data_IF_346448251341
#
_entry.id   IF_346448251341
#
_cell.length_a   1.000
_cell.length_b   1.000
_cell.length_c   1.000
_cell.angle_alpha   90.00
_cell.angle_beta   90.00
_cell.angle_gamma   90.00
#
_symmetry.space_group_name_H-M   'P 1'
#
loop_
_entity.id
_entity.type
_entity.pdbx_description
1 polymer ?
#
# COMPACT_ATOMS: atom_id res chain seq x y z
N UNK A 1 -37.93 38.47 -28.51
CA UNK A 1 -36.16 38.52 -29.12
C UNK A 1 -35.56 38.44 -27.36
N UNK A 2 -35.16 38.33 -26.01
CA UNK A 2 -34.82 38.57 -24.83
C UNK A 2 -34.75 37.03 -24.29
N UNK A 3 -35.76 36.22 -24.69
CA UNK A 3 -35.36 34.89 -24.07
C UNK A 3 -34.21 33.95 -24.62
N UNK A 4 -33.97 34.01 -25.65
CA UNK A 4 -32.65 33.46 -25.84
C UNK A 4 -31.29 33.78 -25.92
N UNK A 5 -30.83 34.99 -25.76
CA UNK A 5 -30.15 35.86 -25.29
C UNK A 5 -29.27 35.49 -24.22
N UNK A 6 -30.07 35.23 -22.85
CA UNK A 6 -30.33 35.37 -21.36
C UNK A 6 -30.13 33.39 -20.98
N UNK A 7 -30.38 32.32 -22.32
CA UNK A 7 -30.39 30.71 -22.18
C UNK A 7 -29.14 30.74 -22.54
N UNK A 8 -27.87 31.94 -23.25
CA UNK A 8 -26.74 31.57 -24.12
C UNK A 8 -25.78 32.28 -23.21
N UNK A 9 -25.91 33.48 -22.73
CA UNK A 9 -25.02 34.16 -21.60
C UNK A 9 -24.86 32.63 -20.30
N UNK A 10 -25.64 32.04 -19.94
CA UNK A 10 -25.39 31.04 -18.79
C UNK A 10 -24.88 29.75 -19.17
N UNK A 11 -24.99 29.51 -20.61
CA UNK A 11 -24.16 28.60 -21.03
C UNK A 11 -22.81 28.83 -20.79
N UNK A 12 -22.45 29.74 -21.63
CA UNK A 12 -21.43 30.36 -21.43
C UNK A 12 -20.47 30.63 -20.08
N UNK A 13 -21.08 31.04 -19.36
CA UNK A 13 -20.73 31.03 -18.37
C UNK A 13 -20.17 29.87 -17.47
N UNK A 14 -21.48 28.79 -17.69
CA UNK A 14 -20.77 27.55 -17.23
C UNK A 14 -20.00 27.07 -17.69
N UNK A 15 -19.93 27.14 -18.99
CA UNK A 15 -18.65 26.30 -19.95
C UNK A 15 -17.26 26.63 -19.29
N UNK A 16 -17.28 28.12 -19.24
CA UNK A 16 -15.93 29.09 -18.64
C UNK A 16 -15.73 28.65 -17.35
N UNK A 17 -16.54 28.34 -16.64
CA UNK A 17 -16.37 27.93 -14.84
C UNK A 17 -15.71 26.66 -14.81
N UNK A 18 -16.64 25.61 -15.81
CA UNK A 18 -16.04 24.41 -15.91
C UNK A 18 -14.41 24.58 -16.55
N UNK A 19 -14.13 25.00 -17.14
CA UNK A 19 -12.90 25.59 -18.16
C UNK A 19 -11.37 25.65 -17.01
N UNK A 20 -12.17 26.62 -16.29
CA UNK A 20 -11.22 26.91 -14.99
C UNK A 20 -11.32 26.26 -13.93
N UNK A 21 -12.18 25.58 -13.34
CA UNK A 21 -12.12 24.18 -12.69
C UNK A 21 -11.44 23.42 -13.40
N UNK A 22 -11.15 22.60 -14.23
CA UNK A 22 -10.15 21.90 -14.90
C UNK A 22 -9.38 22.30 -14.97
N UNK A 23 -8.67 23.65 -15.53
CA UNK A 23 -7.64 24.14 -15.56
C UNK A 23 -6.82 24.35 -14.16
N UNK A 24 -7.38 24.77 -13.20
CA UNK A 24 -7.01 24.78 -11.55
C UNK A 24 -6.69 23.37 -10.90
N UNK A 25 -7.60 22.60 -11.29
CA UNK A 25 -6.81 21.19 -10.76
C UNK A 25 -6.11 20.63 -11.68
N UNK A 26 -5.90 20.94 -12.62
CA UNK A 26 -4.76 20.48 -13.86
C UNK A 26 -3.34 21.33 -13.25
N UNK A 27 -3.88 22.54 -12.99
CA UNK A 27 -2.51 23.46 -12.53
C UNK A 27 -1.64 22.82 -11.31
N UNK A 28 -3.15 22.54 -10.23
CA UNK A 28 -2.70 22.28 -9.24
C UNK A 28 -1.42 20.68 -8.47
N UNK A 29 -2.45 19.55 -9.84
CA UNK A 29 -1.48 18.23 -10.57
C UNK A 29 -0.14 18.57 -10.16
N UNK A 30 -0.24 19.37 -11.43
CA UNK A 30 1.31 19.55 -12.38
C UNK A 30 2.18 20.68 -10.95
N UNK A 31 1.61 21.16 -10.52
CA UNK A 31 2.72 21.84 -9.55
C UNK A 31 3.13 21.28 -8.34
N UNK A 32 1.95 20.36 -7.96
CA UNK A 32 2.15 19.89 -6.42
C UNK A 32 2.33 18.65 -6.35
N UNK A 33 2.29 17.62 -7.55
CA UNK A 33 2.73 16.28 -8.01
C UNK A 33 3.99 16.17 -8.73
N UNK A 34 3.59 16.48 -10.18
CA UNK A 34 4.29 16.42 -11.43
C UNK A 34 5.54 17.25 -10.65
N UNK A 35 5.81 18.24 -10.69
CA UNK A 35 6.89 19.32 -11.07
C UNK A 35 7.49 18.44 -9.79
N UNK A 36 7.48 18.18 -8.75
CA UNK A 36 8.41 17.44 -7.66
C UNK A 36 9.30 15.91 -8.35
N UNK A 37 7.99 15.50 -8.64
CA UNK A 37 8.84 13.98 -9.46
C UNK A 37 9.65 14.19 -10.68
N UNK A 38 9.68 15.65 -11.00
CA UNK A 38 10.38 15.63 -12.39
C UNK A 38 11.97 16.35 -11.66
N UNK A 39 12.00 16.86 -10.90
CA UNK A 39 12.63 17.16 -9.74
C UNK A 39 13.65 16.10 -9.26
N UNK A 40 12.89 15.40 -8.61
CA UNK A 40 13.88 13.69 -8.62
C UNK A 40 14.46 13.23 -9.63
N UNK A 41 13.59 13.16 -10.91
CA UNK A 41 14.14 12.46 -12.06
C UNK A 41 15.60 13.62 -12.54
N UNK A 42 15.64 14.76 -12.99
CA UNK A 42 16.57 15.56 -12.85
C UNK A 42 17.31 15.59 -12.00
N UNK A 43 17.55 15.74 -10.76
CA UNK A 43 18.39 15.19 -9.84
C UNK A 43 19.56 14.29 -10.00
N UNK A 44 18.68 13.08 -10.23
CA UNK A 44 18.65 11.77 -10.51
C UNK A 44 19.85 11.43 -11.93
N UNK A 45 19.87 12.32 -12.51
CA UNK A 45 20.57 12.30 -14.31
C UNK A 45 21.29 13.43 -14.16
N UNK A 46 21.43 14.33 -13.49
CA UNK A 46 22.65 15.66 -13.17
C UNK A 46 23.65 15.36 -13.51
N UNK A 47 24.56 14.06 -12.66
CA UNK A 47 25.53 14.04 -13.36
C UNK A 47 25.86 12.68 -14.16
N UNK A 48 24.73 12.46 -15.14
CA UNK A 48 24.79 11.58 -16.47
C UNK A 48 24.20 9.80 -16.21
N UNK A 49 23.87 9.56 -17.31
CA UNK A 49 23.30 8.04 -17.08
C UNK A 49 24.18 7.32 -16.21
N UNK A 50 25.23 7.39 -16.57
CA UNK A 50 26.76 6.22 -15.72
C UNK A 50 26.66 6.48 -14.05
N UNK A 51 26.78 7.56 -13.18
CA UNK A 51 26.68 7.55 -12.43
C UNK A 51 25.37 7.12 -12.03
N UNK A 52 23.90 7.66 -12.11
CA UNK A 52 22.61 6.80 -12.22
C UNK A 52 22.42 5.48 -12.03
N UNK A 53 23.18 4.58 -12.97
CA UNK A 53 23.36 3.56 -12.99
C UNK A 53 24.04 2.62 -11.82
N UNK A 54 25.20 3.23 -11.47
CA UNK A 54 26.60 3.45 -10.78
C UNK A 54 25.55 3.19 -9.09
N UNK A 55 25.07 4.25 -9.02
CA UNK A 55 24.69 4.59 -7.76
C UNK A 55 23.01 3.31 -7.33
N UNK A 56 22.73 2.63 -8.81
CA UNK A 56 21.55 1.97 -8.42
C UNK A 56 22.17 0.68 -8.15
N UNK A 57 23.14 0.15 -8.44
CA UNK A 57 24.42 -1.18 -8.83
C UNK A 57 25.16 -1.09 -8.01
N UNK A 58 25.34 -0.48 -6.66
CA UNK A 58 26.22 -0.47 -5.27
C UNK A 58 25.34 -0.97 -4.51
N UNK A 59 25.83 -2.19 -4.07
CA UNK A 59 25.94 -3.57 -3.28
C UNK A 59 24.90 -3.08 -1.98
N UNK A 60 25.00 -1.76 -1.17
CA UNK A 60 23.69 -1.19 -0.69
C UNK A 60 22.67 -1.35 -1.05
N UNK A 61 23.18 -0.14 -2.06
CA UNK A 61 21.67 -0.03 -2.80
C UNK A 61 20.73 -1.25 -3.33
N UNK A 62 21.55 -2.54 -3.51
CA UNK A 62 20.85 -3.69 -4.11
C UNK A 62 20.57 -4.67 -2.64
N UNK A 63 21.26 -4.49 -1.41
CA UNK A 63 20.84 -4.91 -0.40
C UNK A 63 19.33 -4.48 0.28
N UNK A 64 19.26 -3.00 0.22
CA UNK A 64 18.20 -2.32 0.32
C UNK A 64 17.18 -2.65 -0.32
N UNK A 65 17.38 -2.62 -1.72
CA UNK A 65 16.37 -3.53 -2.48
C UNK A 65 15.98 -4.95 -2.21
N UNK A 66 16.85 -5.79 -2.23
CA UNK A 66 16.34 -6.76 -1.75
C UNK A 66 15.82 -7.01 -0.21
N UNK A 67 16.01 -6.06 0.69
CA UNK A 67 15.63 -6.36 2.15
C UNK A 67 14.14 -5.58 1.75
N UNK A 68 13.55 -4.95 0.88
CA UNK A 68 12.49 -4.40 0.98
C UNK A 68 11.77 -5.16 0.31
N UNK A 69 11.82 -5.84 -1.18
CA UNK A 69 11.50 -6.71 -1.18
C UNK A 69 11.04 -8.00 -0.35
N UNK A 70 11.55 -8.57 -0.42
CA UNK A 70 11.64 -9.85 1.41
C UNK A 70 10.72 -8.95 2.27
N UNK A 71 11.06 -7.86 2.63
CA UNK A 71 9.87 -7.23 3.69
C UNK A 71 7.92 -7.45 3.05
N UNK A 72 8.22 -7.10 1.83
CA UNK A 72 6.88 -6.71 1.31
C UNK A 72 6.54 -7.86 0.81
N UNK A 73 7.60 -9.07 0.23
CA UNK A 73 7.10 -10.75 0.20
C UNK A 73 6.73 -11.71 1.37
N UNK A 74 6.82 -10.70 2.18
CA UNK A 74 6.38 -11.76 3.61
C UNK A 74 5.50 -10.65 4.01
N UNK A 75 5.11 -9.75 4.45
CA UNK A 75 3.99 -8.91 5.09
C UNK A 75 2.43 -8.78 3.93
N UNK A 76 2.51 -8.75 2.55
CA UNK A 76 1.32 -8.73 1.98
C UNK A 76 1.09 -10.33 1.58
N UNK A 77 1.78 -11.50 1.64
CA UNK A 77 0.91 -12.48 2.10
C UNK A 77 0.35 -12.55 2.95
N UNK A 78 0.83 -12.00 4.20
CA UNK A 78 0.00 -12.27 6.09
C UNK A 78 -1.06 -11.59 6.06
N UNK A 79 -0.71 -9.92 5.42
CA UNK A 79 -2.05 -9.04 5.50
C UNK A 79 -2.98 -9.80 4.04
N UNK A 80 -2.73 -10.33 3.42
CA UNK A 80 -3.44 -11.10 2.34
C UNK A 80 -4.64 -12.07 3.04
N UNK A 81 -3.93 -13.09 3.80
CA UNK A 81 -4.66 -14.09 4.73
C UNK A 81 -5.23 -13.56 5.82
N UNK A 82 -5.32 -12.67 6.82
CA UNK A 82 -5.80 -11.74 7.37
C UNK A 82 -6.60 -11.05 6.94
N UNK A 83 -6.61 -10.35 6.37
CA UNK A 83 -7.49 -9.24 5.50
C UNK A 83 -8.56 -10.17 4.85
N UNK A 84 -8.70 -11.05 4.32
CA UNK A 84 -9.68 -12.14 3.55
C UNK A 84 -10.35 -12.94 4.93
N UNK A 85 -9.50 -13.36 5.81
CA UNK A 85 -10.41 -14.08 7.04
C UNK A 85 -11.56 -12.90 7.64
N UNK A 86 -10.50 -11.40 7.42
CA UNK A 86 -11.17 -10.23 8.54
C UNK A 86 -12.82 -10.28 7.93
N UNK A 87 -12.32 -9.76 6.18
CA UNK A 87 -13.32 -9.59 5.65
C UNK A 87 -14.42 -10.40 5.48
N UNK A 88 -14.40 -11.68 5.45
CA UNK A 88 -15.12 -12.44 5.67
C UNK A 88 -15.74 -12.56 6.94
N UNK A 89 -15.55 -12.81 7.85
CA UNK A 89 -15.90 -12.48 9.63
C UNK A 89 -17.02 -11.60 9.37
N UNK A 90 -16.02 -10.38 9.19
CA UNK A 90 -17.10 -9.12 9.10
C UNK A 90 -17.84 -8.83 8.58
N UNK A 91 -18.42 -9.38 7.03
CA UNK A 91 -19.38 -9.46 6.08
C UNK A 91 -20.31 -10.72 6.27
N UNK A 92 -19.70 -11.71 6.88
CA UNK A 92 -21.20 -12.87 6.85
C UNK A 92 -21.65 -13.22 7.90
N UNK A 93 -20.96 -12.81 9.49
CA UNK A 93 -21.75 -12.86 10.07
C UNK A 93 -21.41 -12.09 11.45
N UNK A 94 -22.88 -12.07 12.17
CA UNK A 94 -23.26 -11.66 13.01
C UNK A 94 -22.78 -11.85 14.50
N UNK A 95 -21.44 -11.61 15.29
CA UNK A 95 -20.75 -11.92 16.65
C UNK A 95 -20.64 -10.72 17.45
N UNK A 96 -20.57 -10.48 18.77
CA UNK A 96 -20.43 -9.69 19.71
C UNK A 96 -18.45 -9.41 19.58
N UNK A 97 -18.81 -8.00 19.46
CA UNK A 97 -17.16 -7.51 18.87
C UNK A 97 -16.96 -7.38 17.86
N UNK A 98 -17.36 -7.38 16.45
CA UNK A 98 -17.52 -7.13 15.16
C UNK A 98 -17.20 -5.12 15.00
N UNK A 99 -17.88 -4.89 15.57
CA UNK A 99 -17.56 -3.01 16.03
C UNK A 99 -16.22 -3.31 16.69
N UNK A 100 -15.58 -3.91 17.24
CA UNK A 100 -14.67 -3.62 18.14
C UNK A 100 -13.34 -4.24 17.24
N UNK A 101 -13.90 -5.59 16.61
CA UNK A 101 -12.72 -5.99 15.30
C UNK A 101 -12.41 -5.11 13.78
N UNK A 102 -13.51 -4.55 13.57
CA UNK A 102 -13.80 -3.03 12.58
C UNK A 102 -12.43 -2.25 12.97
N UNK A 103 -12.72 -1.79 14.37
CA UNK A 103 -11.97 -0.83 15.11
C UNK A 103 -10.64 -0.80 14.81
N UNK A 104 -10.49 -2.25 15.49
CA UNK A 104 -8.48 -2.63 15.46
C UNK A 104 -8.13 -2.31 14.40
N UNK A 105 -8.72 -2.94 12.92
CA UNK A 105 -8.13 -3.13 11.59
C UNK A 105 -8.01 -1.58 11.47
N UNK A 106 -8.98 -0.80 12.08
CA UNK A 106 -8.58 0.47 11.21
C UNK A 106 -7.95 1.53 12.21
N UNK A 107 -7.24 0.91 13.48
CA UNK A 107 -6.24 1.06 14.16
C UNK A 107 -4.55 1.94 13.65
N UNK A 108 -4.23 1.12 12.49
CA UNK A 108 -2.91 1.81 11.90
C UNK A 108 -3.23 2.88 11.01
N UNK A 109 -4.31 2.93 11.31
CA UNK A 109 -4.49 4.55 10.41
C UNK A 109 -4.52 5.65 10.95
N UNK A 110 -4.90 5.67 12.59
CA UNK A 110 -4.54 6.82 13.20
C UNK A 110 -3.46 6.56 14.23
N UNK A 111 -3.05 5.68 14.49
CA UNK A 111 -1.23 5.55 15.14
C UNK A 111 -0.29 6.12 13.97
N UNK A 112 0.49 7.03 14.19
CA UNK A 112 1.59 7.59 13.57
C UNK A 112 2.27 5.65 13.27
N UNK A 113 3.07 5.89 12.07
CA UNK A 113 4.14 4.96 12.00
C UNK A 113 5.36 4.59 12.72
N UNK A 114 5.50 6.19 13.49
CA UNK A 114 7.02 5.70 13.95
C UNK A 114 6.74 5.55 15.51
N UNK A 115 5.49 5.47 16.05
CA UNK A 115 4.78 5.23 17.76
C UNK A 115 4.50 3.80 17.45
N UNK A 116 3.80 3.46 16.22
CA UNK A 116 3.60 1.91 16.20
C UNK A 116 5.31 1.03 16.13
N UNK A 117 6.43 1.85 15.76
CA UNK A 117 8.15 1.16 16.07
C UNK A 117 8.14 1.39 17.00
N UNK A 118 7.97 2.22 18.04
CA UNK A 118 7.90 2.27 19.52
C UNK A 118 7.51 1.75 19.95
N UNK A 119 6.54 1.05 19.87
CA UNK A 119 5.33 0.06 20.29
C UNK A 119 6.67 -1.67 19.99
N UNK A 120 6.85 -1.64 18.95
CA UNK A 120 7.60 -2.91 19.18
C UNK A 120 9.07 -2.67 19.77
N UNK A 121 9.98 -1.58 19.61
CA UNK A 121 10.78 -1.55 20.21
C UNK A 121 10.65 -1.76 21.93
N UNK A 122 9.46 -1.41 22.39
CA UNK A 122 8.87 -1.46 23.77
C UNK A 122 8.74 -2.88 24.07
N UNK A 123 8.22 -3.67 23.34
CA UNK A 123 7.53 -4.98 23.27
C UNK A 123 8.90 -5.96 23.06
N UNK A 124 9.80 -5.60 22.40
CA UNK A 124 10.62 -6.74 21.59
C UNK A 124 12.07 -6.68 21.56
N UNK A 125 12.20 -5.38 22.11
CA UNK A 125 13.95 -4.32 22.75
C UNK A 125 14.52 -5.67 23.74
N UNK A 126 15.89 -5.29 23.77
CA UNK A 126 16.64 -6.36 24.82
C UNK A 126 16.13 -5.36 26.46
N UNK A 127 15.58 -4.58 26.35
CA UNK A 127 15.11 -3.96 27.81
C UNK A 127 13.21 -3.65 27.51
N UNK A 128 12.67 -4.65 26.41
CA UNK A 128 11.24 -4.64 26.76
C UNK A 128 10.60 -5.51 27.71
N UNK A 129 9.21 -5.94 26.81
CA UNK A 129 8.29 -7.06 28.11
C UNK A 129 9.06 -8.34 27.60
N UNK A 130 9.36 -8.81 26.20
CA UNK A 130 9.76 -9.59 25.91
C UNK A 130 10.79 -10.07 25.88
N UNK A 131 11.90 -8.86 26.42
CA UNK A 131 12.94 -8.53 25.75
C UNK A 131 14.02 -9.76 26.66
N UNK A 132 14.10 -9.92 27.92
CA UNK A 132 14.69 -11.38 28.76
C UNK A 132 14.20 -12.49 27.89
N UNK A 133 12.87 -13.17 27.66
CA UNK A 133 12.45 -14.43 27.18
C UNK A 133 13.32 -14.40 25.25
N UNK A 134 13.48 -13.32 24.87
CA UNK A 134 13.82 -13.58 23.77
C UNK A 134 15.32 -13.39 23.59
N UNK A 135 16.34 -13.27 24.47
CA UNK A 135 17.43 -13.32 24.60
C UNK A 135 18.01 -14.80 25.34
N UNK A 136 17.28 -14.84 25.89
CA UNK A 136 17.69 -16.36 26.40
C UNK A 136 17.32 -17.31 25.28
N UNK A 137 16.69 -17.11 24.31
CA UNK A 137 16.78 -18.57 23.15
C UNK A 137 17.70 -17.63 22.05
N UNK A 138 18.37 -16.91 22.15
CA UNK A 138 19.17 -16.36 21.20
C UNK A 138 18.12 -15.51 19.59
N UNK A 139 16.85 -14.85 20.01
CA UNK A 139 15.77 -14.32 19.12
C UNK A 139 15.87 -12.63 19.09
N UNK A 140 16.24 -12.24 17.97
CA UNK A 140 16.90 -10.78 17.91
C UNK A 140 15.74 -10.86 16.74
N UNK A 141 14.57 -9.59 17.06
CA UNK A 141 13.35 -9.53 16.83
C UNK A 141 13.87 -7.73 16.61
N UNK A 142 14.23 -6.75 17.42
CA UNK A 142 14.20 -5.78 16.60
C UNK A 142 15.78 -5.39 16.13
N UNK A 143 15.95 -4.16 15.54
CA UNK A 143 17.69 -4.22 14.73
C UNK A 143 18.08 -5.33 13.52
N UNK A 144 16.82 -6.18 13.56
CA UNK A 144 16.97 -7.60 12.59
C UNK A 144 15.79 -7.30 11.75
N UNK A 145 15.81 -8.47 10.08
CA UNK A 145 14.72 -8.36 9.33
C UNK A 145 13.38 -8.99 9.79
N UNK A 146 12.66 -9.54 10.99
CA UNK A 146 11.76 -9.73 12.04
C UNK A 146 11.00 -8.63 12.02
N UNK A 147 11.72 -7.29 13.29
CA UNK A 147 11.22 -6.22 13.50
C UNK A 147 11.01 -5.42 12.18
N UNK A 148 11.56 -5.48 11.00
CA UNK A 148 10.91 -4.34 9.85
C UNK A 148 9.54 -5.31 9.27
N UNK A 149 9.78 -6.50 9.18
CA UNK A 149 8.66 -7.56 8.41
C UNK A 149 7.38 -7.17 9.56
N UNK A 150 7.25 -7.61 10.63
CA UNK A 150 6.49 -6.81 12.36
C UNK A 150 5.90 -5.30 11.96
N UNK A 151 6.83 -4.50 11.84
CA UNK A 151 6.36 -3.32 11.55
C UNK A 151 5.76 -2.77 10.12
N UNK A 152 6.14 -3.19 8.90
CA UNK A 152 5.38 -2.79 7.74
C UNK A 152 4.33 -3.86 7.90
N UNK A 153 4.07 -5.18 8.22
CA UNK A 153 2.62 -5.45 8.35
C UNK A 153 1.90 -4.83 9.25
N UNK A 154 2.29 -4.41 10.50
CA UNK A 154 1.14 -3.85 11.09
C UNK A 154 0.17 -2.42 10.34
N UNK A 155 1.72 -1.52 9.76
CA UNK A 155 0.73 -0.69 9.18
C UNK A 155 0.49 -0.92 7.63
N UNK A 156 0.57 -2.01 7.50
CA UNK A 156 -0.23 -2.53 6.11
C UNK A 156 -1.78 -3.08 6.19
N UNK A 157 -1.60 -3.48 7.36
CA UNK A 157 -3.04 -4.83 7.76
C UNK A 157 -4.22 -4.15 7.05
N UNK A 158 -4.33 -2.82 7.25
CA UNK A 158 -6.08 -2.24 7.43
C UNK A 158 -6.20 -2.46 5.73
N UNK A 159 -5.05 -2.72 4.59
CA UNK A 159 -5.58 -2.39 3.19
C UNK A 159 -6.47 -3.53 2.54
N UNK A 160 -5.84 -4.36 2.94
CA UNK A 160 -6.60 -5.91 1.90
C UNK A 160 -8.20 -5.54 2.76
N UNK A 161 -8.10 -5.86 4.07
CA UNK A 161 -9.18 -5.90 5.11
C UNK A 161 -10.55 -4.86 4.58
N UNK A 162 -10.14 -3.69 4.05
CA UNK A 162 -10.94 -2.14 4.15
C UNK A 162 -10.97 -1.87 2.53
N UNK A 163 -10.70 -3.05 1.76
CA UNK A 163 -11.13 -3.07 0.32
C UNK A 163 -12.52 -4.08 -0.40
N UNK A 164 -11.93 -5.19 0.92
CA UNK A 164 -13.02 -6.41 1.22
C UNK A 164 -13.86 -6.60 1.14
N UNK A 165 -14.20 -5.42 2.84
CA UNK A 165 -14.91 -5.78 3.59
C UNK A 165 -16.39 -5.05 2.97
N UNK A 166 -16.63 -3.71 2.37
CA UNK A 166 -17.59 -3.02 1.71
C UNK A 166 -18.28 -3.86 0.64
N UNK A 167 -16.92 -4.30 -0.79
CA UNK A 167 -17.01 -5.77 -1.30
C UNK A 167 -18.22 -6.51 -1.33
N UNK A 168 -17.59 -6.98 0.20
CA UNK A 168 -18.18 -8.70 0.19
C UNK A 168 -19.74 -8.34 1.27
N UNK A 169 -19.99 -7.01 1.25
CA UNK A 169 -20.94 -7.10 1.82
C UNK A 169 -22.14 -6.25 1.02
N UNK A 170 -21.66 -5.75 -0.08
CA UNK A 170 -22.41 -5.20 -1.19
C UNK A 170 -23.06 -6.34 -2.07
N UNK A 171 -22.12 -7.52 -2.06
CA UNK A 171 -22.77 -8.76 -2.78
C UNK A 171 -23.60 -9.59 -2.10
N UNK A 172 -23.83 -8.94 -0.71
CA UNK A 172 -24.59 -9.96 0.44
C UNK A 172 -24.49 -11.37 0.15
N UNK A 173 -25.42 -12.36 0.74
CA UNK A 173 -24.94 -13.99 0.97
C UNK A 173 -25.97 -14.70 0.28
N UNK A 174 -26.66 -14.28 -0.60
CA UNK A 174 -27.57 -15.09 -1.76
C UNK A 174 -26.88 -16.42 -2.14
N UNK A 175 -26.05 -15.75 -2.83
CA UNK A 175 -25.38 -16.72 -3.73
C UNK A 175 -24.58 -18.09 -2.60
N UNK A 176 -24.15 -17.77 -1.46
CA UNK A 176 -23.75 -18.86 -0.69
C UNK A 176 -24.89 -19.31 -0.05
N UNK A 177 -26.34 -18.80 0.53
CA UNK A 177 -27.14 -19.36 0.78
C UNK A 177 -27.87 -20.11 -0.46
N UNK A 178 -28.17 -20.24 -1.40
CA UNK A 178 -28.43 -21.49 -2.41
C UNK A 178 -27.68 -22.37 -2.57
N UNK A 179 -26.05 -22.27 -2.62
CA UNK A 179 -24.86 -23.04 -2.73
C UNK A 179 -25.49 -24.09 -1.25
N UNK A 180 -25.36 -23.45 -0.24
CA UNK A 180 -25.49 -24.49 1.14
C UNK A 180 -26.82 -25.34 1.33
N UNK A 181 -28.27 -24.56 0.18
CA UNK A 181 -29.37 -25.54 0.35
C UNK A 181 -29.22 -26.67 -1.06
N UNK A 182 -28.25 -26.36 -1.68
CA UNK A 182 -27.40 -27.41 -2.56
C UNK A 182 -26.23 -28.64 -2.03
N UNK A 183 -25.94 -28.38 -0.75
CA UNK A 183 -25.34 -29.11 0.41
C UNK A 183 -23.99 -28.87 -0.10
N UNK A 184 -23.22 -27.58 -0.50
CA UNK A 184 -22.08 -27.33 -0.33
C UNK A 184 -21.31 -26.78 1.06
N UNK A 185 -20.23 -27.35 1.03
CA UNK A 185 -19.61 -27.28 2.08
C UNK A 185 -18.89 -25.74 2.68
N UNK A 186 -18.53 -25.45 3.34
CA UNK A 186 -18.35 -23.61 3.62
C UNK A 186 -16.68 -23.84 2.69
N UNK A 187 -15.62 -24.53 2.66
CA UNK A 187 -14.68 -24.76 2.10
C UNK A 187 -15.32 -24.51 0.66
N UNK A 188 -15.92 -25.19 0.08
CA UNK A 188 -16.49 -25.20 -1.38
C UNK A 188 -17.08 -23.72 -1.61
N UNK A 189 -17.77 -23.35 -1.03
CA UNK A 189 -18.37 -22.00 -0.88
C UNK A 189 -17.57 -20.90 -1.06
N UNK A 190 -16.50 -20.82 -0.27
CA UNK A 190 -15.18 -20.14 -0.32
C UNK A 190 -14.36 -20.08 -1.60
N UNK A 191 -13.83 -21.10 -2.46
CA UNK A 191 -13.25 -21.40 -3.52
C UNK A 191 -14.21 -21.14 -4.82
N UNK A 192 -15.40 -21.42 -5.02
CA UNK A 192 -16.49 -21.67 -6.10
C UNK A 192 -17.11 -20.36 -6.33
N UNK A 193 -17.43 -19.43 -4.97
CA UNK A 193 -18.13 -18.23 -4.91
C UNK A 193 -17.57 -17.01 -4.64
N UNK A 194 -17.41 -17.32 -2.87
CA UNK A 194 -16.69 -16.15 -2.69
C UNK A 194 -15.63 -15.76 -3.08
N UNK A 195 -14.73 -16.65 -3.40
CA UNK A 195 -13.29 -16.41 -3.81
C UNK A 195 -13.44 -15.23 -5.23
N UNK A 196 -14.21 -16.02 -6.20
CA UNK A 196 -14.14 -15.50 -7.49
C UNK A 196 -14.69 -14.47 -7.33
N UNK A 197 -16.14 -14.12 -6.61
CA UNK A 197 -16.40 -12.92 -6.70
C UNK A 197 -15.87 -11.56 -6.09
N UNK A 198 -14.76 -11.70 -4.60
CA UNK A 198 -14.17 -11.06 -4.70
C UNK A 198 -12.69 -10.64 -5.13
N UNK A 199 -12.37 -11.97 -6.44
CA UNK A 199 -10.85 -11.62 -6.76
C UNK A 199 -10.26 -10.45 -7.23
N UNK A 200 -11.38 -9.27 -8.16
CA UNK A 200 -10.55 -8.51 -8.19
C UNK A 200 -10.14 -7.51 -6.96
N UNK A 201 -11.31 -7.35 -6.47
CA UNK A 201 -11.00 -6.18 -4.66
C UNK A 201 -9.85 -6.74 -4.24
N UNK A 202 -9.89 -8.06 -4.24
CA UNK A 202 -8.36 -8.66 -3.78
C UNK A 202 -7.02 -8.18 -4.15
N UNK A 203 -7.19 -8.37 -5.50
CA UNK A 203 -6.10 -7.80 -6.85
C UNK A 203 -5.96 -6.57 -6.21
N UNK A 204 -6.76 -5.63 -6.31
CA UNK A 204 -6.81 -4.28 -5.72
C UNK A 204 -6.19 -4.15 -4.21
N UNK A 205 -6.91 -4.50 -3.57
CA UNK A 205 -6.32 -4.35 -1.99
C UNK A 205 -4.61 -5.07 -1.88
N UNK A 206 -4.47 -6.63 -2.53
CA UNK A 206 -3.08 -6.64 -2.93
C UNK A 206 -1.87 -5.60 -3.81
N UNK A 207 -2.33 -4.58 -4.41
CA UNK A 207 -1.81 -3.40 -5.02
C UNK A 207 -1.59 -2.92 -4.05
N UNK A 208 -2.59 -2.24 -3.40
CA UNK A 208 -2.59 -0.75 -2.85
C UNK A 208 -1.38 -1.24 -1.11
N UNK A 209 -1.91 -2.42 -0.51
CA UNK A 209 -0.93 -2.96 -0.03
C UNK A 209 0.32 -2.95 -0.19
N UNK A 210 0.77 -3.57 -1.54
CA UNK A 210 2.29 -3.72 -2.10
C UNK A 210 2.85 -2.31 -2.08
N UNK A 211 2.18 -0.92 -2.72
CA UNK A 211 2.34 -0.09 -2.39
C UNK A 211 2.94 0.82 -1.53
N UNK A 212 1.76 0.87 -0.32
CA UNK A 212 2.18 1.07 1.02
C UNK A 212 3.44 0.51 1.85
N UNK A 213 3.41 -1.06 1.35
CA UNK A 213 4.57 -1.70 2.17
C UNK A 213 6.05 -1.45 1.75
N UNK A 214 6.10 -1.13 0.22
CA UNK A 214 7.28 -0.46 -0.44
C UNK A 214 7.32 0.72 0.19
N UNK A 215 6.84 1.84 -0.27
CA UNK A 215 7.49 2.89 0.75
C UNK A 215 7.12 3.19 2.13
N UNK A 216 7.40 2.20 3.05
CA UNK A 216 7.40 2.17 4.55
C UNK A 216 8.67 2.96 5.36
N UNK A 217 8.62 3.75 5.94
CA UNK A 217 9.66 4.64 6.61
C UNK A 217 9.69 4.59 7.83
N UNK A 218 8.66 5.38 8.19
CA UNK A 218 7.85 5.71 9.43
C UNK A 218 8.19 4.82 10.51
N UNK A 219 7.81 3.38 10.50
CA UNK A 219 7.74 2.51 11.78
C UNK A 219 9.05 1.37 11.40
N UNK A 220 9.62 1.61 10.24
CA UNK A 220 10.53 1.18 9.67
C UNK A 220 11.65 1.06 9.98
N UNK A 221 11.68 2.56 9.89
CA UNK A 221 13.32 3.55 10.91
C UNK A 221 13.53 3.64 12.33
N UNK A 222 12.51 3.39 13.02
CA UNK A 222 12.40 2.84 14.58
C UNK A 222 13.21 1.63 14.70
N UNK A 223 12.85 0.44 14.10
CA UNK A 223 13.08 -1.00 14.20
C UNK A 223 14.49 -1.82 13.57
N UNK A 224 14.57 -1.07 12.97
CA UNK A 224 15.69 -1.16 11.74
C UNK A 224 17.05 -1.44 12.59
N UNK A 225 17.27 -0.33 13.02
CA UNK A 225 18.83 0.41 13.06
C UNK A 225 19.71 0.95 12.21
N UNK A 226 19.41 1.08 11.19
CA UNK A 226 20.50 1.59 9.98
C UNK A 226 21.59 1.20 9.17
N UNK A 227 21.32 -0.23 9.41
CA UNK A 227 22.64 -1.05 9.10
C UNK A 227 22.63 -1.26 7.80
N UNK A 228 23.85 -0.89 7.35
CA UNK A 228 23.79 -0.85 5.62
C UNK A 228 24.21 -2.39 5.61
N UNK A 229 23.42 -2.85 4.23
CA UNK A 229 23.37 -3.84 3.65
C UNK A 229 23.02 -4.94 4.64
N UNK A 230 22.31 -4.60 5.77
CA UNK A 230 21.29 -5.63 6.38
C UNK A 230 20.62 -5.36 6.76
N UNK A 231 20.05 -4.18 7.04
CA UNK A 231 18.27 -3.79 7.71
C UNK A 231 18.12 -2.85 6.85
N UNK A 232 18.56 -1.86 6.13
CA UNK A 232 18.33 -0.60 5.32
C UNK A 232 17.01 -1.55 4.73
N UNK A 233 16.07 -0.95 4.65
CA UNK A 233 15.36 -0.74 3.28
C UNK A 233 15.28 0.10 2.15
N UNK A 234 15.08 0.04 1.14
CA UNK A 234 14.73 1.32 -0.12
C UNK A 234 14.96 2.90 0.90
N UNK A 235 13.53 3.27 1.37
CA UNK A 235 13.35 4.41 2.00
C UNK A 235 14.79 4.66 2.95
N UNK A 236 15.05 4.29 3.76
CA UNK A 236 16.09 4.68 4.77
C UNK A 236 17.28 4.62 4.09
N UNK A 237 17.65 3.94 2.87
CA UNK A 237 18.67 3.87 2.08
C UNK A 237 19.13 5.47 1.53
N UNK A 238 17.58 5.68 1.18
CA UNK A 238 17.62 7.28 0.58
C UNK A 238 17.66 8.03 1.20
N UNK A 239 17.10 7.88 2.74
CA UNK A 239 17.26 9.38 3.79
C UNK A 239 19.00 8.82 3.99
N UNK A 240 19.89 8.03 4.06
CA UNK A 240 21.02 7.90 4.71
C UNK A 240 22.17 8.32 3.52
N UNK A 241 21.83 8.08 1.99
CA UNK A 241 22.69 8.95 1.26
C UNK A 241 22.37 10.23 1.14
N UNK A 242 20.92 10.80 1.09
CA UNK A 242 20.60 12.08 1.55
C UNK A 242 21.57 13.24 2.58
N UNK A 243 21.54 12.60 3.54
CA UNK A 243 22.34 13.10 4.91
C UNK A 243 23.78 13.12 5.22
N UNK A 244 24.04 12.36 4.12
CA UNK A 244 25.56 12.37 3.36
C UNK A 244 25.92 13.10 2.22
N UNK A 245 25.40 14.17 2.20
CA UNK A 245 25.16 15.02 0.94
C UNK A 245 25.60 14.41 -0.39
N UNK A 246 25.26 13.19 -0.63
CA UNK A 246 25.00 12.11 -2.11
C UNK A 246 23.95 12.30 -2.48
N UNK A 247 23.56 13.78 -3.04
CA UNK A 247 22.16 13.62 -3.39
C UNK A 247 21.75 12.98 -4.74
N UNK A 248 22.72 12.78 -5.46
CA UNK A 248 22.53 12.05 -7.07
C UNK A 248 22.45 11.00 -6.74
N UNK A 249 22.72 9.99 -5.64
CA UNK A 249 22.58 8.73 -5.53
C UNK A 249 21.63 8.66 -4.82
N UNK A 250 21.26 9.38 -3.72
CA UNK A 250 19.89 9.91 -2.75
C UNK A 250 18.62 9.53 -3.93
N UNK A 251 18.19 10.30 -5.33
CA UNK A 251 17.91 10.76 -5.97
C UNK A 251 17.89 9.34 -7.13
N UNK A 252 18.47 9.35 -7.38
CA UNK A 252 18.73 7.83 -7.99
C UNK A 252 18.00 6.56 -7.17
N UNK A 253 18.05 6.42 -6.58
CA UNK A 253 17.86 5.24 -5.90
C UNK A 253 16.17 5.46 -5.73
N UNK A 254 15.68 6.98 -5.15
CA UNK A 254 14.72 7.28 -5.00
C UNK A 254 13.77 7.29 -6.48
N UNK A 255 13.95 7.35 -7.57
CA UNK A 255 13.67 6.82 -8.67
C UNK A 255 13.37 6.13 -9.18
N UNK A 256 13.99 5.30 -8.48
CA UNK A 256 14.07 3.59 -8.40
C UNK A 256 12.56 2.91 -7.98
N UNK A 257 12.60 3.48 -6.53
CA UNK A 257 11.09 3.32 -5.81
C UNK A 257 10.00 4.06 -6.22
N UNK A 258 9.93 5.79 -7.04
CA UNK A 258 9.54 6.09 -8.06
C UNK A 258 8.88 4.69 -9.19
N UNK A 259 9.68 4.42 -10.07
CA UNK A 259 9.71 3.16 -11.03
C UNK A 259 9.16 2.25 -10.42
N UNK A 260 8.96 1.58 -9.29
CA UNK A 260 8.55 0.79 -8.89
C UNK A 260 6.83 0.77 -8.57
N UNK A 261 6.83 2.01 -7.97
CA UNK A 261 5.61 2.24 -7.72
C UNK A 261 4.15 2.44 -9.12
N UNK A 262 5.07 3.55 -10.04
CA UNK A 262 4.69 3.60 -11.33
C UNK A 262 4.22 2.07 -11.82
N UNK A 263 5.00 0.47 -12.06
CA UNK A 263 4.61 -0.40 -11.93
C UNK A 263 3.69 -0.74 -11.53
N UNK A 264 3.41 -0.65 -10.08
CA UNK A 264 2.43 -1.42 -9.32
C UNK A 264 1.38 -0.17 -10.08
N UNK A 265 1.39 0.78 -10.04
CA UNK A 265 0.03 1.63 -10.05
C UNK A 265 -0.42 1.43 -11.90
N UNK A 266 0.65 1.01 -12.90
CA UNK A 266 -0.12 -0.03 -14.00
C UNK A 266 -0.45 -1.21 -14.21
N UNK A 267 -0.08 -2.26 -12.69
CA UNK A 267 -0.73 -3.16 -13.12
C UNK A 267 -1.86 -2.88 -12.15
N UNK A 268 -2.52 -2.22 -11.41
CA UNK A 268 -3.77 -1.58 -10.98
C UNK A 268 -4.26 -1.39 -11.94
N UNK A 269 -3.74 -0.38 -12.49
CA UNK A 269 -5.07 0.17 -13.87
C UNK A 269 -5.31 -1.16 -14.99
N UNK A 270 -4.42 -1.76 -15.24
CA UNK A 270 -4.61 -2.89 -15.75
C UNK A 270 -5.81 -3.71 -15.51
N UNK A 271 -5.66 -4.31 -14.47
CA UNK A 271 -6.64 -5.32 -13.48
C UNK A 271 -7.81 -4.23 -13.52
N UNK A 272 -7.91 -2.84 -12.88
CA UNK A 272 -9.15 -2.58 -13.50
C UNK A 272 -10.28 -2.27 -14.68
N UNK A 273 -9.46 -2.22 -15.27
CA UNK A 273 -9.94 -1.77 -17.04
C UNK A 273 -10.53 -3.21 -17.42
N UNK A 274 -9.54 -4.73 -16.77
CA UNK A 274 -10.20 -6.14 -16.76
C UNK A 274 -11.78 -6.24 -16.14
N UNK A 275 -11.78 -5.58 -15.09
CA UNK A 275 -13.07 -5.59 -14.31
C UNK A 275 -14.19 -4.93 -15.36
N UNK A 276 -13.71 -3.80 -15.39
CA UNK A 276 -14.89 -2.96 -16.17
C UNK A 276 -15.08 -3.74 -17.53
N UNK A 277 -14.37 -4.22 -18.40
CA UNK A 277 -14.60 -5.09 -19.35
C UNK A 277 -15.72 -6.50 -19.38
N UNK A 278 -15.42 -7.12 -18.07
CA UNK A 278 -15.65 -8.33 -17.55
C UNK A 278 -17.62 -8.14 -17.37
N UNK A 279 -18.10 -7.43 -16.27
CA UNK A 279 -18.98 -6.59 -16.40
C UNK A 279 -19.73 -5.55 -17.28
N UNK A 280 -19.46 -5.20 -18.20
CA UNK A 280 -19.90 -5.16 -19.70
C UNK A 280 -20.25 -6.11 -20.43
N UNK A 281 -19.37 -6.71 -20.73
CA UNK A 281 -20.04 -7.91 -21.29
C UNK A 281 -20.69 -9.28 -20.71
N UNK A 282 -21.18 -8.87 -19.61
CA UNK A 282 -22.33 -9.76 -18.86
C UNK A 282 -23.39 -9.33 -18.82
N UNK A 283 -23.78 -8.03 -19.49
CA UNK A 283 -25.12 -7.19 -19.43
C UNK A 283 -25.52 -7.11 -21.19
N UNK A 284 -24.66 -7.97 -21.55
CA UNK A 284 -25.11 -8.09 -22.92
C UNK A 284 -25.57 -9.57 -23.19
#
# INVERSE_FOLDING_TARGET
MSANARATTTRRGKQTARRLLIGTAWMTFALFLLLPLLIVLGEAFKQGVGTFFTAILEPDALAALKLTLLAVGISVPLNLVFGVAAAWCVSKYEFRGKSLLVTLIDLPFSVSPVIAGLIYVLLFGAQGYFGEWLSDRDIQIIFAVPGIVLATLFVTVPFVARELIPLMQEQGSTEEEAARLLGASGWQMFWHITLPNIKWGLVYGVVLCTARAMGEFGAVSVVSGHIRGLTNTLPLHVEILYNEYNHVAAFSVASLLLALALVILLLKQWSESRIARLHANAED
#
